data_IF_682234727476
#
_entry.id   IF_682234727476
#
_cell.length_a   1.000
_cell.length_b   1.000
_cell.length_c   1.000
_cell.angle_alpha   90.00
_cell.angle_beta   90.00
_cell.angle_gamma   90.00
#
_symmetry.space_group_name_H-M   'P 1'
#
loop_
_entity.id
_entity.type
_entity.pdbx_description
1 polymer ?
#
# COMPACT_ATOMS: atom_id res chain seq x y z
N UNK A 1 18.10 -29.57 -34.76
CA UNK A 1 17.20 -29.79 -33.36
C UNK A 1 17.95 -28.43 -32.29
N UNK A 2 19.15 -28.02 -32.09
CA UNK A 2 19.29 -27.14 -30.99
C UNK A 2 18.68 -25.50 -31.43
N UNK A 3 19.07 -25.17 -32.91
CA UNK A 3 18.54 -24.12 -33.09
C UNK A 3 17.24 -23.40 -33.02
N UNK A 4 16.59 -24.56 -32.92
CA UNK A 4 15.07 -24.17 -33.03
C UNK A 4 14.41 -24.16 -31.49
N UNK A 5 14.72 -24.77 -30.28
CA UNK A 5 14.72 -24.68 -29.37
C UNK A 5 14.56 -23.17 -28.91
N UNK A 6 16.02 -22.76 -28.67
CA UNK A 6 16.84 -21.75 -28.64
C UNK A 6 15.87 -20.28 -29.04
N UNK A 7 15.26 -20.64 -29.98
CA UNK A 7 14.02 -19.31 -30.50
C UNK A 7 13.37 -19.50 -29.62
N UNK A 8 12.48 -20.93 -29.30
CA UNK A 8 11.18 -20.78 -28.92
C UNK A 8 11.45 -20.36 -27.59
N UNK A 9 12.45 -20.56 -26.70
CA UNK A 9 13.47 -19.81 -25.06
C UNK A 9 12.95 -18.61 -25.62
N UNK A 10 13.51 -17.84 -26.28
CA UNK A 10 13.92 -16.64 -26.17
C UNK A 10 11.87 -16.17 -26.71
N UNK A 11 11.55 -16.61 -27.48
CA UNK A 11 10.25 -15.94 -27.85
C UNK A 11 9.08 -16.25 -26.47
N UNK A 12 9.24 -17.19 -26.09
CA UNK A 12 8.48 -17.66 -24.34
C UNK A 12 8.91 -16.58 -23.61
N UNK A 13 10.48 -16.31 -23.35
CA UNK A 13 10.90 -15.17 -22.68
C UNK A 13 10.41 -13.47 -22.94
N UNK A 14 10.42 -13.34 -24.47
CA UNK A 14 10.17 -12.02 -24.29
C UNK A 14 8.35 -12.11 -24.22
N UNK A 15 7.41 -13.15 -24.01
CA UNK A 15 5.96 -12.99 -23.62
C UNK A 15 5.80 -13.07 -22.33
N UNK A 16 6.59 -13.92 -21.81
CA UNK A 16 6.57 -14.03 -20.24
C UNK A 16 7.10 -11.96 -19.52
N UNK A 17 8.34 -11.61 -20.41
CA UNK A 17 8.64 -10.31 -19.88
C UNK A 17 7.45 -8.99 -20.10
N UNK A 18 6.80 -9.22 -21.38
CA UNK A 18 5.49 -8.25 -21.24
C UNK A 18 4.23 -8.45 -20.65
N UNK A 19 4.20 -9.71 -19.92
CA UNK A 19 3.33 -9.81 -19.33
C UNK A 19 3.56 -9.63 -17.98
N UNK A 20 4.56 -9.55 -17.44
CA UNK A 20 4.77 -8.86 -16.32
C UNK A 20 4.92 -7.40 -16.39
N UNK A 21 5.46 -6.72 -17.24
CA UNK A 21 4.94 -5.28 -17.73
C UNK A 21 3.35 -4.97 -17.48
N UNK A 22 2.53 -5.74 -18.05
CA UNK A 22 0.68 -5.41 -17.75
C UNK A 22 0.59 -5.58 -16.44
N UNK A 23 1.29 -6.22 -15.14
CA UNK A 23 0.41 -6.53 -14.12
C UNK A 23 0.76 -5.92 -12.60
N UNK A 24 -0.18 -5.75 -12.00
CA UNK A 24 0.09 -5.02 -10.83
C UNK A 24 1.14 -5.78 -10.29
N UNK A 25 2.14 -5.71 -9.48
CA UNK A 25 2.93 -5.99 -8.41
C UNK A 25 2.79 -5.36 -6.91
N UNK A 26 2.19 -5.97 -6.45
CA UNK A 26 1.70 -5.59 -4.93
C UNK A 26 3.09 -5.36 -3.95
N UNK A 27 4.28 -6.51 -4.17
CA UNK A 27 4.84 -6.21 -3.16
C UNK A 27 5.85 -5.67 -3.83
N UNK A 28 6.13 -5.32 -4.96
CA UNK A 28 6.85 -3.74 -5.05
C UNK A 28 6.10 -2.91 -5.02
N UNK A 29 4.81 -2.85 -5.17
CA UNK A 29 4.00 -1.47 -4.66
C UNK A 29 4.54 -1.06 -3.40
N UNK A 30 4.27 -1.92 -2.43
CA UNK A 30 4.30 -2.00 -0.98
C UNK A 30 6.03 -2.06 -0.42
N UNK A 31 7.48 -2.29 -1.55
CA UNK A 31 8.16 -2.61 -1.36
C UNK A 31 8.67 -3.59 -0.18
N UNK A 32 8.26 -4.59 -0.51
CA UNK A 32 8.47 -5.98 0.53
C UNK A 32 8.85 -6.84 -0.60
N UNK A 33 10.13 -7.70 -0.09
CA UNK A 33 10.55 -8.88 -0.62
C UNK A 33 10.25 -9.89 0.07
N UNK A 34 10.35 -10.86 -0.66
CA UNK A 34 10.29 -12.38 -0.03
C UNK A 34 9.08 -13.74 -0.09
N UNK A 35 8.05 -12.49 -0.65
CA UNK A 35 6.56 -13.24 -1.17
C UNK A 35 6.22 -13.58 0.07
N UNK A 36 5.52 -13.07 1.31
CA UNK A 36 4.87 -12.92 2.13
C UNK A 36 3.55 -13.64 2.18
N UNK A 37 2.75 -14.57 2.50
CA UNK A 37 1.65 -14.76 2.64
C UNK A 37 0.92 -14.17 3.86
N UNK A 38 1.08 -13.51 4.45
CA UNK A 38 0.45 -12.75 5.29
C UNK A 38 1.68 -11.55 5.97
N UNK A 39 1.22 -10.23 6.07
CA UNK A 39 1.86 -9.23 6.80
C UNK A 39 0.89 -8.80 7.87
N UNK A 40 1.30 -8.53 9.08
CA UNK A 40 0.30 -8.32 10.33
C UNK A 40 1.34 -6.80 10.54
N UNK A 41 0.77 -5.62 10.13
CA UNK A 41 1.14 -4.57 10.25
C UNK A 41 0.18 -3.13 11.96
N UNK A 42 1.17 -3.25 12.72
CA UNK A 42 0.51 -2.13 13.70
C UNK A 42 1.83 -0.81 13.78
N UNK A 43 0.89 0.02 13.46
CA UNK A 43 1.12 1.38 13.36
C UNK A 43 0.72 2.31 14.98
N UNK A 44 2.11 2.72 15.43
CA UNK A 44 1.34 3.55 17.00
C UNK A 44 1.58 4.77 16.19
N UNK A 45 1.23 5.99 16.38
CA UNK A 45 0.85 7.39 16.14
C UNK A 45 0.90 8.11 17.28
N UNK A 46 2.05 9.00 17.89
CA UNK A 46 1.69 9.45 19.67
C UNK A 46 0.81 10.62 19.40
N UNK A 47 0.15 11.05 20.71
CA UNK A 47 0.05 10.31 21.99
C UNK A 47 -0.40 8.63 21.66
N UNK A 48 -1.51 8.60 21.32
CA UNK A 48 -2.42 7.22 21.55
C UNK A 48 -3.10 6.80 20.30
N UNK A 49 -2.87 6.82 18.84
CA UNK A 49 -3.35 6.52 18.18
C UNK A 49 -2.98 5.33 17.55
N UNK A 50 -3.50 4.06 17.14
CA UNK A 50 -2.86 2.36 16.94
C UNK A 50 -3.67 2.40 16.44
N UNK A 51 -3.22 1.89 14.64
CA UNK A 51 -3.71 0.87 13.73
C UNK A 51 -3.28 -0.11 13.53
N UNK A 52 -4.10 -1.17 13.62
CA UNK A 52 -3.76 -2.59 12.89
C UNK A 52 -3.94 -2.63 11.47
N UNK A 53 -3.55 -3.40 10.65
CA UNK A 53 -3.55 -3.90 9.10
C UNK A 53 -3.06 -5.64 9.43
N UNK A 54 -3.80 -6.64 8.25
CA UNK A 54 -3.25 -7.73 8.21
C UNK A 54 -3.74 -7.62 6.74
N UNK A 55 -2.35 -7.76 5.83
CA UNK A 55 -2.68 -8.01 4.55
C UNK A 55 -2.26 -9.66 4.45
N UNK A 56 -3.10 -9.88 3.41
CA UNK A 56 -2.76 -11.51 2.76
C UNK A 56 -2.33 -11.88 1.43
N UNK A 57 -1.74 -11.97 0.79
CA UNK A 57 -1.17 -12.33 -0.41
C UNK A 57 -1.45 -14.04 -0.63
N UNK A 58 -1.56 -14.16 -2.17
CA UNK A 58 -1.42 -15.40 -2.73
C UNK A 58 0.23 -15.84 -3.09
N UNK A 59 0.41 -17.03 -3.58
CA UNK A 59 1.42 -17.64 -3.81
C UNK A 59 2.70 -16.73 -4.77
N UNK A 60 1.68 -16.22 -5.19
CA UNK A 60 2.17 -15.19 -6.59
C UNK A 60 3.15 -14.13 -6.18
N UNK A 61 2.37 -13.98 -5.22
CA UNK A 61 2.80 -12.14 -4.70
C UNK A 61 1.37 -11.47 -4.47
N UNK A 62 0.77 -11.68 -5.06
CA UNK A 62 -0.77 -10.84 -5.43
C UNK A 62 -1.67 -10.86 -4.11
N UNK A 63 -1.76 -9.29 -3.63
CA UNK A 63 -2.59 -8.92 -2.65
C UNK A 63 -4.44 -9.66 -2.84
N UNK A 64 -5.07 -10.28 -2.10
CA UNK A 64 -5.87 -11.10 -1.83
C UNK A 64 -6.89 -10.35 -0.95
N UNK A 65 -6.60 -9.71 0.44
CA UNK A 65 -7.66 -9.61 1.27
C UNK A 65 -6.62 -8.72 2.58
N UNK A 66 -7.38 -7.61 2.66
CA UNK A 66 -6.71 -6.12 3.85
C UNK A 66 -8.13 -6.53 4.80
N UNK A 67 -7.54 -6.94 6.37
CA UNK A 67 -8.31 -6.88 7.45
C UNK A 67 -7.84 -5.87 8.36
N UNK A 68 -8.47 -4.39 8.60
CA UNK A 68 -8.88 -3.39 9.30
C UNK A 68 -9.24 -3.53 10.90
N UNK A 69 -8.44 -3.38 11.72
CA UNK A 69 -8.88 -3.47 13.35
C UNK A 69 -8.44 -1.86 13.66
N UNK A 70 -9.85 -1.51 14.39
CA UNK A 70 -9.76 -0.59 15.34
C UNK A 70 -8.66 -0.20 16.34
N UNK A 71 -8.39 0.81 16.65
CA UNK A 71 -7.84 0.70 18.27
C UNK A 71 -9.16 1.94 18.77
N UNK A 72 -10.14 1.48 19.24
CA UNK A 72 -11.26 2.53 19.57
C UNK A 72 -10.38 2.75 21.28
N UNK A 73 -10.62 4.09 21.36
CA UNK A 73 -10.07 5.36 21.77
C UNK A 73 -10.46 4.68 23.27
N UNK A 74 -10.16 3.55 24.10
CA UNK A 74 -10.84 2.73 25.15
C UNK A 74 -9.33 2.13 25.88
N UNK A 75 -9.00 1.79 27.11
CA UNK A 75 -7.85 0.77 27.01
C UNK A 75 -9.09 -0.59 27.64
N UNK A 76 -9.92 -1.02 26.99
CA UNK A 76 -10.36 -2.12 26.82
C UNK A 76 -9.39 -3.05 25.69
N UNK A 77 -8.75 -4.16 25.90
CA UNK A 77 -7.73 -5.24 25.05
C UNK A 77 -9.42 -5.61 24.20
N UNK A 78 -9.59 -5.35 23.66
CA UNK A 78 -10.75 -5.64 22.52
C UNK A 78 -10.66 -5.17 21.43
N UNK A 79 -9.63 -5.66 20.56
CA UNK A 79 -9.71 -5.20 19.02
C UNK A 79 -10.58 -6.00 18.29
N UNK A 80 -12.07 -5.21 17.85
CA UNK A 80 -12.78 -5.66 16.53
C UNK A 80 -12.45 -5.05 15.40
N UNK A 81 -12.51 -6.09 14.65
CA UNK A 81 -12.71 -6.08 13.22
C UNK A 81 -13.66 -4.79 12.43
N UNK A 82 -12.81 -3.37 12.08
CA UNK A 82 -13.76 -2.14 11.46
C UNK A 82 -13.90 -2.73 9.90
N UNK A 83 -13.35 -3.35 9.10
CA UNK A 83 -12.87 -2.87 7.71
C UNK A 83 -12.62 -4.16 6.99
N UNK A 84 -13.19 -5.14 5.94
CA UNK A 84 -12.24 -5.90 5.25
C UNK A 84 -12.00 -5.42 3.88
N UNK A 85 -10.93 -5.31 2.87
CA UNK A 85 -11.12 -5.50 1.46
C UNK A 85 -10.62 -6.53 1.04
N UNK A 86 -11.63 -7.07 0.01
CA UNK A 86 -11.47 -8.20 -0.96
C UNK A 86 -10.91 -7.55 -1.87
N UNK A 87 -9.90 -8.46 -2.39
CA UNK A 87 -8.98 -7.75 -3.89
C UNK A 87 -9.56 -9.36 -5.14
N UNK A 88 -10.31 -8.90 -6.43
CA UNK A 88 -9.89 -9.75 -7.52
C UNK A 88 -9.00 -10.22 -7.60
N UNK A 89 -7.99 -11.06 -7.38
CA UNK A 89 -6.52 -11.95 -7.51
C UNK A 89 -7.04 -12.13 -9.08
N UNK A 90 -7.68 -12.19 -9.53
CA UNK A 90 -8.11 -12.68 -11.10
C UNK A 90 -7.49 -12.02 -12.37
N UNK A 91 -7.90 -10.80 -12.27
CA UNK A 91 -7.67 -9.85 -13.14
C UNK A 91 -6.55 -9.02 -12.13
N UNK A 92 -5.36 -9.85 -12.73
CA UNK A 92 -4.35 -9.03 -12.12
C UNK A 92 -3.65 -7.64 -13.11
N UNK A 93 -3.86 -7.20 -14.08
CA UNK A 93 -3.78 -6.09 -15.00
C UNK A 93 -4.87 -5.21 -13.88
N UNK A 94 -5.96 -5.09 -13.60
CA UNK A 94 -7.11 -4.27 -13.19
C UNK A 94 -7.62 -5.11 -11.93
N UNK A 95 -7.01 -5.16 -10.16
CA UNK A 95 -7.87 -5.30 -9.12
C UNK A 95 -8.68 -4.73 -8.76
N UNK A 96 -9.87 -4.87 -9.10
CA UNK A 96 -11.17 -4.59 -8.48
C UNK A 96 -11.19 -5.01 -6.71
N UNK A 97 -11.73 -4.05 -6.08
CA UNK A 97 -12.16 -4.54 -5.02
C UNK A 97 -13.06 -3.99 -4.42
N UNK A 98 -13.42 -4.94 -3.36
CA UNK A 98 -15.41 -4.55 -2.62
C UNK A 98 -14.39 -4.46 -0.87
N UNK A 99 -15.09 -3.52 -0.44
CA UNK A 99 -14.58 -2.98 1.37
C UNK A 99 -16.12 -3.16 1.86
N UNK A 100 -16.23 -4.23 3.19
CA UNK A 100 -17.40 -4.15 3.60
C UNK A 100 -16.92 -4.24 5.33
N UNK A 101 -17.71 -3.61 5.91
CA UNK A 101 -17.88 -3.86 7.25
C UNK A 101 -18.37 -4.94 7.77
N UNK A 102 -17.27 -6.09 9.07
CA UNK A 102 -17.72 -6.82 9.18
C UNK A 102 -18.93 -7.38 10.39
N UNK A 103 -19.31 -6.15 10.65
CA UNK A 103 -19.91 -6.35 11.61
C UNK A 103 -21.93 -6.90 11.05
N UNK A 104 -21.98 -5.48 10.26
CA UNK A 104 -23.25 -6.07 9.44
C UNK A 104 -23.16 -5.74 8.45
N UNK A 105 -22.06 -6.50 7.36
CA UNK A 105 -21.76 -7.22 6.48
C UNK A 105 -21.96 -6.41 5.06
N UNK A 106 -22.33 -5.11 5.31
CA UNK A 106 -22.71 -4.24 3.74
C UNK A 106 -21.24 -3.93 3.45
N UNK A 107 -21.44 -3.69 2.35
CA UNK A 107 -20.25 -2.81 1.34
C UNK A 107 -20.20 -1.58 1.74
N UNK A 108 -19.53 -1.11 1.91
CA UNK A 108 -18.91 0.45 1.68
C UNK A 108 -17.98 1.32 1.00
N UNK A 109 -17.14 -0.02 -0.03
CA UNK A 109 -16.30 0.65 -0.82
C UNK A 109 -16.43 -0.22 -1.49
N UNK A 110 -16.37 0.05 -3.20
CA UNK A 110 -16.10 -0.44 -4.05
C UNK A 110 -14.93 0.50 -5.18
N UNK A 111 -14.41 -0.47 -6.38
CA UNK A 111 -13.58 0.07 -6.46
C UNK A 111 -12.16 -0.59 -7.53
N UNK A 112 -11.47 -0.47 -7.74
CA UNK A 112 -10.06 -0.95 -8.72
C UNK A 112 -8.78 -0.41 -8.02
N UNK A 113 -7.98 -0.87 -8.31
CA UNK A 113 -6.65 -0.44 -8.33
C UNK A 113 -5.95 -1.08 -10.26
N UNK A 114 -4.95 0.03 -10.97
CA UNK A 114 -5.05 -0.41 -11.55
C UNK A 114 -3.64 0.63 -12.31
N UNK A 115 -2.57 -0.88 -12.63
CA UNK A 115 -1.14 -0.37 -13.29
C UNK A 115 -1.28 0.65 -14.66
N UNK A 116 -0.60 1.87 -14.79
CA UNK A 116 -0.99 2.62 -15.78
C UNK A 116 0.63 2.37 -16.50
N UNK A 117 1.57 2.20 -15.99
CA UNK A 117 2.63 2.10 -16.24
C UNK A 117 3.71 1.99 -14.69
N UNK A 118 5.09 1.11 -15.65
CA UNK A 118 5.53 0.91 -14.55
C UNK A 118 6.32 2.22 -12.78
N UNK A 119 5.95 3.63 -13.65
CA UNK A 119 5.70 4.65 -12.88
C UNK A 119 4.59 4.98 -12.11
N UNK A 120 3.27 4.26 -12.92
CA UNK A 120 2.49 5.40 -12.37
C UNK A 120 0.84 4.06 -12.21
N UNK A 121 0.34 4.10 -10.83
CA UNK A 121 -0.40 3.37 -10.69
C UNK A 121 -1.85 4.48 -10.11
N UNK A 122 -3.08 3.68 -11.03
CA UNK A 122 -4.50 4.52 -10.07
C UNK A 122 -4.79 3.83 -9.52
N UNK A 123 -5.61 4.68 -8.39
CA UNK A 123 -6.86 3.90 -7.40
C UNK A 123 -8.27 4.71 -7.90
N UNK A 124 -9.07 3.95 -7.89
CA UNK A 124 -10.46 4.50 -8.20
C UNK A 124 -11.48 3.95 -6.73
N UNK A 125 -12.12 4.72 -5.98
CA UNK A 125 -12.67 4.17 -4.93
C UNK A 125 -14.03 5.11 -5.07
N UNK A 126 -15.52 4.35 -4.91
CA UNK A 126 -16.35 4.42 -4.91
C UNK A 126 -17.54 4.10 -4.02
N UNK A 127 -18.27 4.97 -3.36
CA UNK A 127 -19.56 4.00 -2.64
C UNK A 127 -20.63 4.21 -3.65
N UNK A 128 -21.18 2.96 -3.50
CA UNK A 128 -22.71 3.08 -4.46
C UNK A 128 -24.04 3.92 -3.89
N UNK A 129 -23.76 4.33 -2.20
CA UNK A 129 -24.97 4.25 -1.55
C UNK A 129 -24.77 5.96 -0.82
N UNK A 130 -23.37 6.40 -0.73
CA UNK A 130 -22.77 8.17 -0.24
C UNK A 130 -22.05 8.75 -1.58
N UNK A 131 -21.93 9.43 -1.71
CA UNK A 131 -21.51 10.98 -2.22
C UNK A 131 -20.35 10.76 -2.26
N UNK A 132 -19.28 9.44 -2.51
CA UNK A 132 -17.82 9.43 -2.54
C UNK A 132 -17.53 8.72 -3.45
N UNK A 133 -16.47 9.54 -4.30
CA UNK A 133 -15.54 9.36 -5.29
C UNK A 133 -14.58 9.79 -5.81
N UNK A 134 -13.52 9.16 -5.48
CA UNK A 134 -12.07 9.29 -5.00
C UNK A 134 -11.62 8.48 -6.17
N UNK A 135 -10.35 9.44 -6.83
CA UNK A 135 -9.54 9.19 -7.74
C UNK A 135 -8.24 9.14 -7.04
N UNK A 136 -7.23 8.34 -7.05
CA UNK A 136 -6.11 8.33 -6.74
C UNK A 136 -4.89 7.98 -7.25
N UNK A 137 -3.74 8.81 -7.62
CA UNK A 137 -2.54 8.80 -8.46
C UNK A 137 -1.20 8.22 -7.30
N UNK A 138 -0.29 7.49 -7.88
CA UNK A 138 0.52 7.19 -7.07
C UNK A 138 1.98 6.90 -8.40
N UNK A 139 2.74 8.02 -8.20
CA UNK A 139 3.62 8.47 -9.02
C UNK A 139 5.12 7.59 -8.24
N UNK A 140 6.23 7.06 -8.91
CA UNK A 140 7.49 6.34 -8.31
C UNK A 140 8.19 6.38 -9.09
N UNK A 141 9.52 6.28 -8.34
CA UNK A 141 10.68 6.85 -9.27
C UNK A 141 11.32 5.18 -9.75
N UNK A 142 12.25 5.34 -10.10
CA UNK A 142 13.31 3.92 -10.82
C UNK A 142 13.64 3.31 -10.22
N UNK A 143 13.85 3.55 -8.41
CA UNK A 143 13.55 2.18 -7.60
C UNK A 143 12.63 1.86 -6.87
N UNK A 144 11.72 2.21 -7.40
CA UNK A 144 10.37 1.69 -7.14
C UNK A 144 9.34 2.48 -5.39
N UNK A 145 10.16 4.20 -5.40
CA UNK A 145 9.81 4.91 -4.10
C UNK A 145 9.05 5.67 -4.60
N UNK A 146 7.85 5.60 -3.82
CA UNK A 146 6.49 6.95 -3.70
C UNK A 146 6.97 8.02 -3.77
N UNK A 147 7.07 8.94 -5.01
CA UNK A 147 7.22 10.45 -4.84
C UNK A 147 6.70 11.23 -4.62
N UNK A 148 4.99 11.04 -5.73
CA UNK A 148 3.92 11.66 -5.48
C UNK A 148 2.92 10.94 -5.43
N UNK A 149 1.54 11.66 -4.39
CA UNK A 149 0.80 11.35 -4.63
C UNK A 149 -0.49 12.54 -5.21
N UNK A 150 -1.73 12.04 -5.65
CA UNK A 150 -2.50 13.02 -6.35
C UNK A 150 -3.54 12.67 -5.84
N UNK A 151 -4.95 12.95 -5.46
CA UNK A 151 -6.44 12.48 -5.12
C UNK A 151 -6.85 13.48 -5.30
N UNK A 152 -8.26 13.44 -6.16
CA UNK A 152 -9.19 14.06 -6.52
C UNK A 152 -10.81 13.40 -6.57
N UNK A 153 -11.64 14.30 -6.60
CA UNK A 153 -13.08 13.76 -6.30
C UNK A 153 -13.48 14.63 -4.87
N UNK A 154 -14.83 13.32 -4.77
CA UNK A 154 -16.01 14.11 -3.74
C UNK A 154 -15.75 12.83 -2.53
N UNK A 155 -15.57 13.56 -1.50
CA UNK A 155 -15.90 12.81 -0.21
C UNK A 155 -16.98 13.61 0.72
N UNK A 156 -18.10 12.98 0.48
CA UNK A 156 -19.54 13.00 1.48
C UNK A 156 -19.72 14.77 0.62
N UNK A 157 -19.94 15.05 -0.45
CA UNK A 157 -19.70 16.47 -1.09
C UNK A 157 -18.73 17.15 -0.89
N UNK A 158 -17.77 17.12 -0.14
CA UNK A 158 -16.97 17.61 0.00
C UNK A 158 -15.65 17.39 -1.29
N UNK A 159 -15.50 18.29 -1.84
CA UNK A 159 -14.22 18.13 -3.03
C UNK A 159 -12.83 18.03 -1.96
N UNK A 160 -12.37 16.85 -2.67
CA UNK A 160 -11.27 16.50 -2.58
C UNK A 160 -10.42 16.95 -3.53
N UNK A 161 -9.00 17.29 -3.24
CA UNK A 161 -7.86 17.99 -4.09
C UNK A 161 -6.66 17.69 -3.45
N UNK A 162 -6.12 17.48 -3.48
CA UNK A 162 -4.73 17.14 -2.42
C UNK A 162 -3.49 16.75 -3.67
N UNK A 163 -2.27 17.57 -3.55
CA UNK A 163 -0.70 16.51 -4.28
C UNK A 163 -0.34 16.73 -2.90
N UNK A 164 0.80 15.45 -2.85
CA UNK A 164 1.61 15.30 -1.62
C UNK A 164 2.82 15.09 -2.29
N UNK A 165 3.95 15.80 -2.42
CA UNK A 165 5.04 15.03 -2.92
C UNK A 165 6.46 14.21 -2.10
N UNK A 166 7.11 13.70 -2.13
CA UNK A 166 7.84 12.61 -1.02
C UNK A 166 9.17 12.59 -1.95
N UNK A 167 10.07 13.33 -1.05
CA UNK A 167 11.80 13.49 -1.31
C UNK A 167 12.32 12.57 -0.05
N UNK A 168 13.61 11.66 -0.66
CA UNK A 168 13.77 11.17 0.10
C UNK A 168 15.41 10.75 -0.34
N UNK A 169 15.93 11.19 1.17
CA UNK A 169 17.45 11.82 1.12
C UNK A 169 18.30 10.40 1.97
N UNK A 170 19.44 10.78 1.42
CA UNK A 170 20.82 9.65 1.69
C UNK A 170 20.52 9.43 3.16
N UNK A 171 20.14 10.10 3.99
CA UNK A 171 20.32 10.26 5.43
C UNK A 171 19.24 9.31 6.18
N UNK A 172 18.40 8.33 5.14
CA UNK A 172 16.95 8.12 5.65
C UNK A 172 15.83 9.12 5.92
N UNK A 173 15.84 10.15 5.64
CA UNK A 173 15.02 10.90 5.52
C UNK A 173 13.59 11.18 4.49
N UNK A 174 12.83 11.31 4.85
CA UNK A 174 11.38 11.28 4.47
C UNK A 174 10.84 12.85 4.52
N UNK A 175 10.92 13.95 2.99
CA UNK A 175 10.19 15.07 3.36
C UNK A 175 8.94 15.03 2.61
N UNK A 176 7.68 15.17 3.22
CA UNK A 176 6.19 15.28 2.99
C UNK A 176 6.16 16.48 2.58
N UNK A 177 5.47 17.19 1.38
CA UNK A 177 5.23 18.31 0.95
C UNK A 177 3.87 18.03 0.49
N UNK A 178 2.90 18.83 1.64
CA UNK A 178 1.30 19.04 0.87
C UNK A 178 1.59 20.20 0.14
N UNK A 179 1.06 20.49 -1.50
CA UNK A 179 1.24 21.09 -2.03
C UNK A 179 0.13 22.50 -1.88
N UNK A 180 -0.85 21.76 -1.26
CA UNK A 180 -2.81 22.53 -1.54
C UNK A 180 -2.05 23.29 -0.10
N UNK A 181 -1.79 22.97 0.84
CA UNK A 181 -1.78 23.44 2.24
C UNK A 181 -0.73 23.89 2.22
N UNK A 182 0.21 24.03 1.36
CA UNK A 182 1.97 24.87 1.80
C UNK A 182 2.39 23.65 3.12
N UNK A 183 1.92 22.72 3.48
CA UNK A 183 2.60 22.16 4.54
C UNK A 183 3.48 21.27 4.58
N UNK A 184 5.07 21.11 5.04
CA UNK A 184 6.01 20.44 5.13
C UNK A 184 6.45 19.79 6.52
N UNK A 185 6.38 18.61 6.62
CA UNK A 185 6.50 17.75 7.75
C UNK A 185 8.13 17.17 7.26
N UNK A 186 8.59 17.26 7.72
CA UNK A 186 9.95 15.92 8.22
C UNK A 186 9.86 14.57 8.59
N UNK A 187 10.24 13.79 8.54
CA UNK A 187 10.42 12.16 9.37
C UNK A 187 11.44 11.94 9.07
N UNK A 188 12.27 11.36 10.10
CA UNK A 188 13.74 10.84 10.07
C UNK A 188 13.11 8.84 10.26
N UNK A 189 13.74 8.25 9.68
CA UNK A 189 13.60 6.62 10.27
C UNK A 189 14.83 6.23 11.13
N UNK A 190 14.80 6.02 12.54
CA UNK A 190 15.64 5.44 13.55
C UNK A 190 15.32 4.25 13.30
N UNK A 191 16.22 3.29 14.22
CA UNK A 191 16.02 1.91 14.83
C UNK A 191 15.69 1.09 14.11
N UNK A 192 15.66 1.35 12.63
CA UNK A 192 14.99 0.05 11.68
C UNK A 192 15.97 -1.30 12.06
N UNK A 193 14.81 -2.18 11.94
CA UNK A 193 15.37 -3.41 12.36
C UNK A 193 14.73 -4.39 10.66
N UNK A 194 15.69 -5.82 10.60
CA UNK A 194 15.35 -6.13 9.34
C UNK A 194 15.09 -7.61 9.40
N UNK A 195 13.99 -8.29 9.17
CA UNK A 195 13.99 -9.81 8.67
C UNK A 195 14.77 -10.50 8.16
N UNK A 196 15.61 -11.53 8.13
CA UNK A 196 16.21 -12.40 7.06
C UNK A 196 15.96 -12.24 5.73
N UNK A 197 14.64 -11.70 5.08
CA UNK A 197 14.59 -11.34 3.61
C UNK A 197 14.55 -9.73 3.71
N UNK A 198 15.04 -8.89 4.34
CA UNK A 198 15.36 -7.85 4.44
C UNK A 198 14.40 -6.69 4.48
N UNK A 199 13.28 -7.53 4.97
CA UNK A 199 11.89 -6.78 5.16
C UNK A 199 12.27 -5.38 6.53
N UNK A 200 11.62 -4.49 6.58
CA UNK A 200 11.81 -3.79 8.23
C UNK A 200 10.45 -4.57 8.75
N UNK A 201 10.77 -4.70 9.90
CA UNK A 201 10.21 -5.51 10.82
C UNK A 201 9.72 -4.64 12.43
N UNK A 202 10.32 -3.17 12.05
CA UNK A 202 10.20 -2.44 13.17
C UNK A 202 11.29 -1.14 13.10
N UNK A 203 10.73 0.00 13.01
CA UNK A 203 10.39 1.21 12.48
C UNK A 203 10.17 2.82 13.33
N UNK A 204 10.86 3.42 13.98
CA UNK A 204 10.70 4.82 14.18
C UNK A 204 10.78 6.03 13.37
N UNK A 205 9.90 6.71 13.41
CA UNK A 205 9.94 7.90 12.46
C UNK A 205 10.25 9.07 14.28
N UNK A 206 10.93 10.31 13.52
CA UNK A 206 10.89 10.98 14.51
C UNK A 206 10.62 12.57 13.73
N UNK A 207 10.53 13.14 14.27
CA UNK A 207 10.47 14.62 13.50
C UNK A 207 12.21 15.30 13.72
N UNK A 208 12.39 16.85 12.99
CA UNK A 208 13.76 17.58 13.21
C UNK A 208 14.02 17.83 14.41
N UNK A 209 13.38 17.51 15.55
CA UNK A 209 13.76 17.61 17.06
C UNK A 209 14.19 16.15 17.87
N UNK A 210 13.63 15.32 17.20
CA UNK A 210 14.06 13.87 17.76
C UNK A 210 12.78 13.35 18.33
N UNK A 211 11.40 14.28 18.36
CA UNK A 211 10.38 13.58 18.92
C UNK A 211 10.03 12.55 18.49
N UNK A 212 10.03 11.45 18.92
CA UNK A 212 8.79 10.14 18.24
C UNK A 212 7.44 10.62 17.61
N UNK A 213 7.66 10.35 16.64
CA UNK A 213 6.00 10.37 15.61
C UNK A 213 4.98 9.36 15.39
N UNK A 214 5.73 8.11 15.09
CA UNK A 214 4.87 7.15 14.57
C UNK A 214 6.10 5.64 14.86
N UNK A 215 5.63 4.85 15.75
CA UNK A 215 6.45 3.35 15.80
C UNK A 215 5.44 2.40 14.74
N UNK A 216 6.20 1.52 13.74
CA UNK A 216 5.83 0.87 12.64
C UNK A 216 6.34 -0.92 13.59
N UNK A 217 5.50 -1.58 13.64
CA UNK A 217 5.89 -3.11 13.98
C UNK A 217 5.12 -3.89 12.55
N UNK A 218 6.06 -5.38 12.17
CA UNK A 218 5.22 -5.78 11.35
C UNK A 218 6.06 -7.18 11.42
N UNK A 219 5.18 -7.80 11.44
CA UNK A 219 5.53 -9.99 11.28
C UNK A 219 5.18 -10.25 9.61
N UNK A 220 5.88 -10.95 9.38
CA UNK A 220 5.79 -11.54 8.25
C UNK A 220 5.88 -12.95 8.20
N UNK A 221 4.78 -13.59 7.32
CA UNK A 221 4.78 -15.25 7.57
C UNK A 221 5.14 -15.73 5.69
N UNK A 222 5.79 -15.98 5.73
CA UNK A 222 6.18 -16.60 4.90
C UNK A 222 5.69 -17.90 4.14
N UNK A 223 5.17 -18.39 2.64
CA UNK A 223 4.71 -19.42 2.30
C UNK A 223 5.83 -20.59 2.31
#
# INVERSE_FOLDING_TARGET
MKTKLSYLFILLYTLVSSQENSVINDLKFSNYSGHPKKITEVITFLPDNIYKSISYFDKEGFLTKIEYYNAESEPSHKRSINKVINYNSKDKAKRYFEAFNPGNKKTETTGYFEKISDSLYKRVSENPFRSISLTKLFYFDKNNRLIKTEETGNFFETPVNSTIFYTYTPKKETLLEDAVKQKKSKLIYQNVKLDQHENPVYEELTDDHGALQQKIEREFEYY
#
